data_IF_796913667681
#
_entry.id   IF_796913667681
#
_cell.length_a   1.000
_cell.length_b   1.000
_cell.length_c   1.000
_cell.angle_alpha   90.00
_cell.angle_beta   90.00
_cell.angle_gamma   90.00
#
_symmetry.space_group_name_H-M   'P 1'
#
loop_
_entity.id
_entity.type
_entity.pdbx_description
1 polymer ?
#
# COMPACT_ATOMS: atom_id res chain seq x y z
N UNK A 1 14.12 -6.86 -9.94
CA UNK A 1 12.90 -7.83 -9.00
C UNK A 1 13.47 -8.32 -7.65
N UNK A 2 12.60 -7.71 -6.83
CA UNK A 2 13.03 -8.22 -5.25
C UNK A 2 12.89 -9.30 -4.90
N UNK A 3 13.48 -10.48 -4.35
CA UNK A 3 13.68 -11.50 -4.26
C UNK A 3 13.45 -11.81 -2.49
N UNK A 4 12.02 -12.54 -2.48
CA UNK A 4 12.05 -13.05 -1.07
C UNK A 4 11.11 -14.59 -0.85
N UNK A 5 11.73 -14.88 0.47
CA UNK A 5 11.03 -16.39 0.52
C UNK A 5 10.08 -16.42 0.75
N UNK A 6 9.30 -18.04 0.39
CA UNK A 6 8.17 -18.13 0.59
C UNK A 6 7.78 -17.89 2.29
N UNK A 7 6.21 -17.37 2.42
CA UNK A 7 6.16 -17.46 4.23
C UNK A 7 6.90 -16.13 4.78
N UNK A 8 7.14 -15.24 4.96
CA UNK A 8 8.32 -14.47 5.23
C UNK A 8 7.32 -12.85 5.09
N UNK A 9 7.42 -12.46 6.34
CA UNK A 9 6.63 -11.04 6.17
C UNK A 9 7.54 -9.93 6.13
N UNK A 10 7.28 -9.09 5.21
CA UNK A 10 8.55 -7.81 4.94
C UNK A 10 7.46 -6.37 4.85
N UNK A 11 8.17 -5.61 4.84
CA UNK A 11 7.65 -3.97 5.10
C UNK A 11 7.65 -3.69 3.44
N UNK A 12 6.94 -2.57 2.89
CA UNK A 12 7.15 -1.68 2.16
C UNK A 12 6.37 -0.80 2.02
N UNK A 13 7.31 0.71 1.55
CA UNK A 13 7.27 1.83 2.17
C UNK A 13 6.83 2.62 1.01
N UNK A 14 6.19 3.51 0.85
CA UNK A 14 5.83 4.65 -0.09
C UNK A 14 5.44 5.78 0.29
N UNK A 15 6.15 6.69 -0.16
CA UNK A 15 6.25 8.29 0.40
C UNK A 15 5.23 9.03 -0.85
N UNK A 16 4.12 9.60 -0.14
CA UNK A 16 3.55 10.53 -1.02
C UNK A 16 3.73 11.72 -0.47
N UNK A 17 3.17 12.56 -1.85
CA UNK A 17 3.48 14.46 -1.34
C UNK A 17 1.83 14.89 -1.65
N UNK A 18 1.04 15.59 -0.51
CA UNK A 18 -0.56 15.43 -0.87
C UNK A 18 -0.34 17.21 -2.11
N UNK A 19 -0.64 16.88 -2.96
CA UNK A 19 -0.47 18.02 -3.86
C UNK A 19 -1.70 19.00 -3.87
N UNK A 20 -3.22 18.47 -3.31
CA UNK A 20 -4.03 18.68 -3.37
C UNK A 20 -4.15 19.80 -2.81
N UNK A 21 -5.67 21.13 -2.52
CA UNK A 21 -6.23 22.05 -1.57
C UNK A 21 -6.49 21.33 -0.14
N UNK A 22 -6.19 20.59 0.12
CA UNK A 22 -7.50 19.96 1.20
C UNK A 22 -6.30 18.62 2.11
N UNK A 23 -6.62 18.77 3.48
CA UNK A 23 -5.91 18.05 3.81
C UNK A 23 -6.36 16.84 4.03
N UNK A 24 -5.31 15.71 4.11
CA UNK A 24 -5.71 14.18 3.97
C UNK A 24 -6.12 13.94 5.66
N UNK A 25 -7.08 13.52 6.11
CA UNK A 25 -7.28 13.51 7.58
C UNK A 25 -8.12 12.24 7.45
N UNK A 26 -8.67 12.12 8.51
CA UNK A 26 -9.47 10.68 9.41
C UNK A 26 -10.14 10.17 8.00
N UNK A 27 -9.81 8.75 8.08
CA UNK A 27 -10.72 7.89 7.34
C UNK A 27 -10.00 7.75 5.64
N UNK A 28 -8.98 8.66 5.21
CA UNK A 28 -8.31 8.67 4.41
C UNK A 28 -7.44 7.40 4.08
N UNK A 29 -7.43 6.60 3.41
CA UNK A 29 -6.46 4.92 3.49
C UNK A 29 -5.75 5.23 2.10
N UNK A 30 -4.79 3.83 2.59
CA UNK A 30 -3.63 3.38 1.66
C UNK A 30 -3.99 2.25 1.13
N UNK A 31 -4.78 1.97 0.19
CA UNK A 31 -5.60 0.50 -0.06
C UNK A 31 -4.83 -0.40 -1.15
N UNK A 32 -5.18 -1.61 -0.73
CA UNK A 32 -4.78 -2.96 -1.82
C UNK A 32 -6.34 -2.88 -2.91
N UNK A 33 -5.41 -2.85 -4.29
CA UNK A 33 -6.38 -2.98 -5.38
C UNK A 33 -6.10 -4.47 -6.22
N UNK A 34 -7.64 -5.24 -5.77
CA UNK A 34 -7.19 -6.72 -6.26
C UNK A 34 -7.47 -6.77 -7.68
N UNK A 35 -8.15 -5.69 -8.45
CA UNK A 35 -7.97 -5.92 -9.84
C UNK A 35 -7.09 -5.87 -10.81
N UNK A 36 -5.62 -4.90 -9.99
CA UNK A 36 -4.99 -4.75 -10.62
C UNK A 36 -3.69 -6.20 -10.34
N UNK A 37 -4.37 -6.70 -9.08
CA UNK A 37 -3.04 -7.22 -8.44
C UNK A 37 -2.75 -8.86 -8.79
N UNK A 38 -2.05 -9.64 -8.62
CA UNK A 38 -1.62 -11.27 -8.72
C UNK A 38 -1.93 -11.78 -7.14
N UNK A 39 -2.37 -12.37 -7.44
CA UNK A 39 -2.64 -13.70 -6.17
C UNK A 39 -3.65 -13.24 -4.72
N UNK A 40 -3.34 -13.95 -4.23
CA UNK A 40 -4.25 -13.44 -2.38
C UNK A 40 -3.17 -11.94 -2.03
N UNK A 41 -4.07 -11.19 -1.37
CA UNK A 41 -3.10 -10.13 -0.65
C UNK A 41 -3.34 -11.25 0.76
N UNK A 42 -2.20 -10.85 1.88
CA UNK A 42 -2.03 -11.24 3.24
C UNK A 42 -1.88 -9.80 3.76
N UNK A 43 -2.04 -9.03 3.63
CA UNK A 43 -1.77 -7.20 4.48
C UNK A 43 -2.76 -6.56 4.61
N UNK A 44 -2.54 -5.37 5.44
CA UNK A 44 -3.47 -4.80 5.37
C UNK A 44 -3.21 -3.42 5.18
N UNK A 45 -4.28 -2.87 5.01
CA UNK A 45 -4.74 -1.56 4.59
C UNK A 45 -4.12 -0.85 5.34
N UNK A 46 -4.20 0.52 5.15
CA UNK A 46 -3.49 1.27 6.55
C UNK A 46 -4.53 2.87 5.92
N UNK A 47 -5.31 3.29 7.09
CA UNK A 47 -6.50 3.92 7.59
C UNK A 47 -5.36 5.44 8.07
N UNK A 48 -5.84 6.41 7.96
CA UNK A 48 -5.71 7.53 8.90
C UNK A 48 -6.54 7.72 10.14
N UNK A 49 -5.82 7.29 11.25
CA UNK A 49 -6.57 7.22 12.25
C UNK A 49 -7.67 8.55 12.78
N UNK A 50 -8.22 8.56 13.73
CA UNK A 50 -8.74 10.52 14.20
C UNK A 50 -7.72 11.00 14.65
N UNK A 51 -6.89 10.34 15.28
CA UNK A 51 -5.63 10.90 15.95
C UNK A 51 -4.22 11.47 15.65
N UNK A 52 -4.57 11.40 13.57
CA UNK A 52 -3.69 10.96 12.56
C UNK A 52 -2.47 10.31 12.67
N UNK A 53 -1.42 10.51 11.42
CA UNK A 53 -1.06 12.29 11.11
C UNK A 53 -1.73 12.41 10.17
N UNK A 54 -2.47 13.66 9.90
CA UNK A 54 -3.04 15.03 9.11
C UNK A 54 -1.90 14.84 7.94
N UNK A 55 -2.84 14.58 6.88
CA UNK A 55 -1.75 15.26 5.91
C UNK A 55 -1.80 16.61 5.31
N UNK A 56 -1.63 17.94 5.16
CA UNK A 56 -1.59 19.20 4.86
C UNK A 56 -1.27 19.21 3.54
N UNK A 57 -2.31 20.17 2.40
CA UNK A 57 -1.49 20.56 1.20
C UNK A 57 0.34 20.82 1.16
N UNK A 58 0.80 20.39 0.16
CA UNK A 58 2.52 20.49 -0.02
C UNK A 58 3.20 19.63 1.37
N UNK A 59 2.27 18.92 1.70
CA UNK A 59 3.37 17.75 2.99
C UNK A 59 3.54 16.74 2.60
N UNK A 60 4.31 15.85 3.31
CA UNK A 60 4.61 14.61 2.53
C UNK A 60 4.04 13.44 3.50
N UNK A 61 3.58 11.95 3.40
CA UNK A 61 3.21 10.97 3.88
C UNK A 61 4.00 9.16 3.59
N UNK A 62 5.04 9.07 4.32
CA UNK A 62 5.14 7.20 3.87
C UNK A 62 4.07 6.30 4.63
N UNK A 63 3.79 6.06 3.57
CA UNK A 63 2.25 4.52 3.95
C UNK A 63 3.79 3.34 4.18
N UNK A 64 3.49 2.75 4.78
CA UNK A 64 4.06 1.26 5.32
C UNK A 64 3.18 0.17 5.44
N UNK A 65 3.39 -0.45 4.56
CA UNK A 65 2.35 -1.67 4.87
C UNK A 65 3.60 -2.90 5.01
N UNK A 66 3.00 -3.72 5.98
CA UNK A 66 3.10 -5.40 6.23
C UNK A 66 2.53 -6.10 5.09
N UNK A 67 3.41 -6.94 4.32
CA UNK A 67 3.19 -7.84 3.43
C UNK A 67 3.92 -9.40 4.19
N UNK A 68 3.27 -10.45 3.34
CA UNK A 68 3.29 -11.63 3.98
C UNK A 68 3.39 -12.52 2.49
N UNK A 69 4.33 -13.09 2.23
CA UNK A 69 4.77 -13.67 0.98
C UNK A 69 3.90 -15.04 0.89
N UNK A 70 3.28 -15.33 -0.31
CA UNK A 70 2.66 -16.55 -0.20
C UNK A 70 3.77 -18.38 0.25
N UNK A 71 3.16 -19.45 0.05
CA UNK A 71 3.43 -20.43 0.02
C UNK A 71 3.92 -20.97 -1.30
N UNK A 72 3.87 -20.00 -2.63
CA UNK A 72 3.51 -21.01 -4.02
C UNK A 72 5.01 -19.74 -4.37
N UNK A 73 6.04 -20.42 -5.04
CA UNK A 73 7.21 -19.56 -5.99
C UNK A 73 6.06 -18.90 -7.09
N UNK A 74 6.71 -17.55 -7.27
CA UNK A 74 6.56 -16.93 -8.61
C UNK A 74 6.23 -15.58 -8.28
N UNK A 75 5.94 -14.72 -9.27
CA UNK A 75 5.92 -13.31 -9.34
C UNK A 75 4.92 -13.30 -9.02
N UNK A 76 4.31 -11.95 -7.63
CA UNK A 76 4.00 -11.65 -7.30
C UNK A 76 3.66 -9.85 -7.26
N UNK A 77 2.75 -9.52 -7.63
CA UNK A 77 2.24 -8.24 -8.00
C UNK A 77 0.97 -7.21 -7.39
N UNK A 78 1.36 -6.73 -6.12
CA UNK A 78 0.41 -6.42 -5.39
C UNK A 78 0.57 -4.35 -5.27
N UNK A 79 -1.10 -3.93 -6.22
CA UNK A 79 -1.14 -2.70 -6.55
C UNK A 79 -1.97 -1.97 -5.29
N UNK A 80 -1.82 -0.68 -4.90
CA UNK A 80 -1.90 -0.12 -3.96
C UNK A 80 -2.48 1.47 -4.31
N UNK A 81 -3.26 1.91 -4.13
CA UNK A 81 -3.95 3.19 -4.49
C UNK A 81 -4.26 4.02 -2.89
N UNK A 82 -4.40 5.38 -2.84
CA UNK A 82 -5.14 6.16 -1.71
C UNK A 82 -6.37 6.23 -2.61
N UNK A 83 -7.39 6.40 -1.15
CA UNK A 83 -9.15 6.11 -1.23
C UNK A 83 -9.19 7.21 -0.14
N UNK A 84 -10.09 8.16 -0.60
CA UNK A 84 -10.20 8.94 0.04
C UNK A 84 -11.53 8.68 1.43
N UNK A 85 -12.08 9.66 2.41
CA UNK A 85 -12.92 9.34 3.51
C UNK A 85 -14.43 8.90 3.02
N UNK A 86 -15.40 9.23 1.85
CA UNK A 86 -15.96 8.91 1.09
C UNK A 86 -16.07 7.95 0.05
N UNK A 87 -14.72 6.96 -0.32
CA UNK A 87 -14.43 5.66 -0.55
C UNK A 87 -13.86 6.08 -2.40
N UNK A 88 -13.62 6.96 -2.89
CA UNK A 88 -13.41 7.11 -3.90
C UNK A 88 -11.77 7.01 -4.00
N UNK A 89 -11.11 6.44 -4.97
CA UNK A 89 -9.83 6.47 -5.22
C UNK A 89 -9.19 7.26 -5.87
N UNK A 90 -7.86 8.01 -5.65
CA UNK A 90 -7.50 9.11 -6.03
C UNK A 90 -5.99 8.96 -6.12
N UNK A 91 -5.11 9.88 -6.75
CA UNK A 91 -3.28 9.36 -6.63
C UNK A 91 -3.23 8.63 -7.44
N UNK A 92 -1.71 8.25 -7.18
CA UNK A 92 -0.53 7.09 -8.05
C UNK A 92 -1.42 6.14 -7.97
N UNK A 93 -1.31 5.25 -8.67
CA UNK A 93 -1.16 3.80 -8.43
C UNK A 93 -0.10 3.12 -8.27
N UNK A 94 0.19 2.66 -7.14
CA UNK A 94 1.45 2.17 -6.60
C UNK A 94 1.60 0.70 -6.64
N UNK A 95 2.72 0.30 -6.49
CA UNK A 95 2.94 -1.27 -6.31
C UNK A 95 3.92 -1.79 -5.79
N UNK A 96 3.97 -3.13 -4.64
CA UNK A 96 5.11 -4.09 -4.45
C UNK A 96 5.21 -5.06 -5.86
N UNK A 97 6.09 -5.49 -6.10
CA UNK A 97 6.67 -6.44 -7.20
C UNK A 97 7.49 -7.22 -6.70
N UNK A 98 7.52 -8.45 -6.58
CA UNK A 98 8.55 -9.50 -5.76
C UNK A 98 8.69 -10.97 -6.65
N UNK A 99 9.59 -11.55 -6.33
CA UNK A 99 9.73 -12.80 -7.12
C UNK A 99 9.55 -13.90 -5.83
N UNK A 100 8.44 -14.72 -5.76
CA UNK A 100 8.52 -15.82 -4.43
C UNK A 100 9.38 -16.56 -4.69
N UNK A 101 10.87 -16.80 -3.84
CA UNK A 101 11.69 -18.56 -3.80
C UNK A 101 11.72 -19.14 -3.06
N UNK A 102 11.72 -20.81 -3.08
CA UNK A 102 12.31 -21.47 -2.27
C UNK A 102 13.62 -21.62 -2.01
N UNK A 103 14.13 -21.55 -1.12
CA UNK A 103 15.08 -21.40 -1.32
C UNK A 103 16.40 -22.67 -1.99
#
# INVERSE_FOLDING_TARGET
>A
MEKVRVNTEFTKSWEFINVGSCAWDEGYSFAFIQEFSTGGYGGKNFTIPKEGPFVEPQKTITFTVSLRTPKTPGEYIWYFKLKDDSGNFFGSLVWAKIDVVTN
#
